data_IF_587131028380
#
_entry.id   IF_587131028380
#
_cell.length_a   1.000
_cell.length_b   1.000
_cell.length_c   1.000
_cell.angle_alpha   90.00
_cell.angle_beta   90.00
_cell.angle_gamma   90.00
#
_symmetry.space_group_name_H-M   'P 1'
#
loop_
_entity.id
_entity.type
_entity.pdbx_description
1 polymer ?
#
# COMPACT_ATOMS: atom_id res chain seq x y z
N UNK A 1 29.84 1.68 35.96
CA UNK A 1 30.25 1.83 34.99
C UNK A 1 29.70 1.57 33.54
N UNK A 2 30.29 0.71 32.82
CA UNK A 2 30.52 -0.07 31.87
C UNK A 2 29.10 -0.61 31.56
N UNK A 3 28.55 -1.39 32.67
CA UNK A 3 27.38 -2.34 32.50
C UNK A 3 26.25 -1.46 32.60
N UNK A 4 26.29 -0.40 33.41
CA UNK A 4 25.00 0.61 32.96
C UNK A 4 24.71 1.09 31.52
N UNK A 5 26.02 1.41 31.06
CA UNK A 5 26.09 2.15 29.76
C UNK A 5 26.00 1.02 28.42
N UNK A 6 26.38 -0.02 28.50
CA UNK A 6 25.22 -1.06 27.99
C UNK A 6 24.14 -1.64 28.27
N UNK A 7 24.10 -0.80 29.01
CA UNK A 7 22.06 -1.09 29.61
C UNK A 7 21.06 -0.12 29.09
N UNK A 8 21.85 0.74 29.16
CA UNK A 8 20.98 2.28 28.46
C UNK A 8 21.34 1.92 26.69
N UNK A 9 22.60 1.14 25.71
CA UNK A 9 22.53 1.57 24.73
C UNK A 9 21.45 0.03 24.60
N UNK A 10 21.15 -0.72 25.00
CA UNK A 10 20.28 -2.01 25.06
C UNK A 10 18.78 -1.21 24.60
N UNK A 11 18.00 -0.64 25.72
CA UNK A 11 17.27 0.50 26.16
C UNK A 11 16.97 0.92 24.63
N UNK A 12 18.08 1.93 24.20
CA UNK A 12 18.13 2.70 23.08
C UNK A 12 17.44 2.18 21.89
N UNK A 13 18.26 0.94 21.43
CA UNK A 13 18.12 -0.06 20.85
C UNK A 13 16.86 -0.98 20.58
N UNK A 14 16.31 -0.69 21.70
CA UNK A 14 14.63 -0.99 22.46
C UNK A 14 13.77 -0.44 21.59
N UNK A 15 13.76 0.88 21.93
CA UNK A 15 12.84 1.76 21.96
C UNK A 15 12.68 2.27 20.03
N UNK A 16 14.28 2.15 19.68
CA UNK A 16 14.75 2.59 17.93
C UNK A 16 13.65 1.22 17.57
N UNK A 17 13.85 0.37 18.19
CA UNK A 17 13.24 -0.70 17.35
C UNK A 17 11.78 -0.54 17.29
N UNK A 18 10.81 -0.09 18.68
CA UNK A 18 9.54 -0.52 18.59
C UNK A 18 9.35 0.96 17.83
N UNK A 19 9.71 2.41 17.47
CA UNK A 19 10.02 3.33 16.85
C UNK A 19 9.62 2.78 15.16
N UNK A 20 10.38 2.26 14.86
CA UNK A 20 10.71 1.48 13.62
C UNK A 20 9.35 0.61 13.54
N UNK A 21 8.79 -0.37 14.05
CA UNK A 21 7.59 -0.75 14.40
C UNK A 21 5.83 -0.50 13.82
N UNK A 22 6.29 0.79 14.70
CA UNK A 22 4.86 1.64 14.70
C UNK A 22 5.39 2.33 13.29
N UNK A 23 5.91 2.70 12.88
CA UNK A 23 6.06 3.33 11.78
C UNK A 23 6.07 2.38 10.56
N UNK A 24 6.69 1.31 10.34
CA UNK A 24 5.88 0.20 9.51
C UNK A 24 4.40 -0.18 9.82
N UNK A 25 4.30 -0.37 10.79
CA UNK A 25 2.53 -0.69 10.74
C UNK A 25 1.78 0.56 10.18
N UNK A 26 2.20 1.78 10.25
CA UNK A 26 1.69 2.50 9.75
C UNK A 26 1.31 2.97 8.21
N UNK A 27 2.65 2.60 8.12
CA UNK A 27 2.62 2.54 6.42
C UNK A 27 2.12 1.81 5.66
N UNK A 28 1.58 -0.04 6.47
CA UNK A 28 1.00 -0.99 6.42
C UNK A 28 -0.41 -0.74 6.15
N UNK A 29 -0.95 0.08 7.36
CA UNK A 29 -2.60 0.42 7.01
C UNK A 29 -2.81 1.63 6.12
N UNK A 30 -1.58 2.24 5.55
CA UNK A 30 -1.64 3.63 4.41
C UNK A 30 -1.89 2.50 3.16
N UNK A 31 -1.04 1.94 3.06
CA UNK A 31 -0.74 0.69 1.77
C UNK A 31 -1.81 -0.04 1.86
N UNK A 32 -2.67 -0.81 2.67
CA UNK A 32 -4.10 -1.07 2.69
C UNK A 32 -5.40 -0.49 1.76
N UNK A 33 -5.63 0.92 2.90
CA UNK A 33 -6.19 1.87 2.72
C UNK A 33 -6.25 2.43 0.89
N UNK A 34 -5.17 2.54 0.88
CA UNK A 34 -5.08 2.83 -0.97
C UNK A 34 -5.19 1.29 -1.96
N UNK A 35 -4.91 0.54 -1.31
CA UNK A 35 -4.79 -0.92 -2.27
C UNK A 35 -6.69 -0.72 -1.90
N UNK A 36 -7.59 -0.33 -1.39
CA UNK A 36 -9.11 -0.50 -0.94
C UNK A 36 -9.95 0.52 -1.75
N UNK A 37 -9.18 2.07 -2.12
CA UNK A 37 -9.61 2.99 -2.61
C UNK A 37 -8.71 2.56 -3.76
N UNK A 38 -8.09 1.76 -4.67
CA UNK A 38 -7.45 1.19 -5.67
C UNK A 38 -8.69 0.66 -6.53
N UNK A 39 -9.08 -0.22 -5.42
CA UNK A 39 -9.87 -1.40 -5.63
C UNK A 39 -11.19 -1.51 -6.05
N UNK A 40 -11.84 0.17 -5.84
CA UNK A 40 -12.76 0.74 -5.41
C UNK A 40 -13.22 1.74 -6.98
N UNK A 41 -11.60 2.00 -7.49
CA UNK A 41 -11.69 2.92 -8.74
C UNK A 41 -11.04 1.59 -9.66
N UNK A 42 -10.91 0.70 -9.78
CA UNK A 42 -10.95 -0.60 -10.50
C UNK A 42 -12.16 -1.13 -10.42
N UNK A 43 -13.42 -0.32 -10.79
CA UNK A 43 -15.28 -0.31 -10.99
C UNK A 43 -14.93 -1.43 -12.22
N UNK A 44 -14.76 -2.66 -11.51
CA UNK A 44 -15.03 -3.88 -13.06
C UNK A 44 -16.29 -3.40 -13.88
N UNK A 45 -17.48 -2.44 -13.68
CA UNK A 45 -18.43 -1.94 -14.38
C UNK A 45 -17.59 -1.25 -16.01
N UNK A 46 -17.29 0.08 -15.25
CA UNK A 46 -16.73 1.17 -16.06
C UNK A 46 -15.62 0.50 -16.93
N UNK A 47 -14.83 -0.53 -16.52
CA UNK A 47 -13.77 -1.61 -17.06
C UNK A 47 -14.27 -2.43 -18.32
N UNK A 48 -15.77 -3.15 -17.97
CA UNK A 48 -16.39 -3.96 -18.78
C UNK A 48 -16.66 -2.92 -19.88
N UNK A 49 -17.29 -1.59 -19.46
CA UNK A 49 -18.19 -0.65 -20.71
C UNK A 49 -16.64 0.06 -20.98
N UNK A 50 -15.63 0.06 -20.97
CA UNK A 50 -14.68 0.84 -21.77
C UNK A 50 -14.01 -0.33 -22.79
N UNK A 51 -14.38 -1.56 -22.33
CA UNK A 51 -13.91 -2.74 -23.20
C UNK A 51 -14.74 -3.08 -24.16
N UNK A 52 -16.15 -3.15 -24.13
CA UNK A 52 -17.60 -2.74 -25.25
C UNK A 52 -17.41 -1.96 -25.81
N UNK A 53 -16.96 -0.62 -25.45
CA UNK A 53 -16.77 0.69 -26.58
C UNK A 53 -15.55 0.56 -27.09
N UNK A 54 -14.32 0.03 -26.64
CA UNK A 54 -13.13 -0.28 -27.69
C UNK A 54 -13.22 -1.16 -28.52
N UNK A 55 -14.48 -2.77 -28.36
CA UNK A 55 -15.10 -3.68 -29.44
C UNK A 55 -15.38 -2.85 -30.11
N UNK A 56 -16.62 -2.12 -30.17
CA UNK A 56 -17.67 -1.98 -30.82
C UNK A 56 -16.77 -0.77 -31.84
N UNK A 57 -15.84 0.32 -31.88
CA UNK A 57 -15.11 0.56 -32.11
C UNK A 57 -14.09 0.31 -32.75
N UNK A 58 -13.70 -0.98 -32.66
CA UNK A 58 -12.46 -1.95 -33.73
C UNK A 58 -13.93 -2.35 -34.79
N UNK A 59 -14.94 -2.68 -34.57
CA UNK A 59 -15.43 -3.73 -35.50
C UNK A 59 -16.17 -2.59 -36.09
N UNK A 60 -16.82 -1.38 -36.05
CA UNK A 60 -16.84 -0.13 -36.82
C UNK A 60 -15.84 0.25 -37.81
N UNK A 61 -14.31 0.37 -37.27
CA UNK A 61 -13.15 0.56 -37.94
C UNK A 61 -12.52 -0.28 -39.21
N UNK A 62 -13.13 -1.81 -38.99
CA UNK A 62 -12.70 -3.05 -39.85
C UNK A 62 -13.89 -3.26 -40.83
N UNK A 63 -14.94 -2.57 -41.21
CA UNK A 63 -16.03 -2.16 -41.83
C UNK A 63 -17.39 -3.19 -41.75
#
# INVERSE_FOLDING_TARGET
MHDEERSEQMRQKLLDMQAALFNLRDGLVNLSLSLQELSLLTDETAQREASQETDDLLLRLRG
#
